data_IF_543202545005
#
_entry.id   IF_543202545005
#
_cell.length_a   1.000
_cell.length_b   1.000
_cell.length_c   1.000
_cell.angle_alpha   90.00
_cell.angle_beta   90.00
_cell.angle_gamma   90.00
#
_symmetry.space_group_name_H-M   'P 1'
#
loop_
_entity.id
_entity.type
_entity.pdbx_description
1 polymer ?
#
# COMPACT_ATOMS: atom_id res chain seq x y z
N UNK A 1 9.89 -10.49 16.84
CA UNK A 1 9.69 -9.47 15.35
C UNK A 1 10.69 -8.97 15.18
N UNK A 2 10.98 -8.81 14.01
CA UNK A 2 11.82 -7.33 13.88
C UNK A 2 11.35 -6.55 12.58
N UNK A 3 11.29 -5.18 12.99
CA UNK A 3 10.94 -4.33 11.18
C UNK A 3 12.14 -3.81 10.83
N UNK A 4 12.96 -3.63 9.75
CA UNK A 4 13.99 -2.51 9.37
C UNK A 4 13.49 -1.83 7.92
N UNK A 5 13.68 -0.59 8.25
CA UNK A 5 13.97 -0.11 6.77
C UNK A 5 14.71 -0.07 5.78
N UNK A 6 14.36 -0.51 4.73
CA UNK A 6 15.44 -0.28 3.63
C UNK A 6 15.50 1.10 3.04
N UNK A 7 16.37 1.07 1.80
CA UNK A 7 16.82 2.45 1.38
C UNK A 7 15.81 2.92 0.47
N UNK A 8 14.79 2.15 -0.11
CA UNK A 8 13.65 2.32 -1.11
C UNK A 8 12.58 3.37 -0.13
N UNK A 9 12.80 3.37 1.25
CA UNK A 9 11.67 3.48 1.96
C UNK A 9 10.58 2.77 2.18
N UNK A 10 10.77 1.58 1.80
CA UNK A 10 10.20 0.78 2.18
C UNK A 10 10.15 0.06 3.72
N UNK A 11 9.54 -0.70 4.37
CA UNK A 11 9.41 -1.36 5.37
C UNK A 11 9.61 -2.89 5.58
N UNK A 12 10.36 -4.02 5.56
CA UNK A 12 10.39 -5.45 5.77
C UNK A 12 10.26 -5.70 7.10
N UNK A 13 9.60 -6.23 7.32
CA UNK A 13 8.88 -7.35 8.47
C UNK A 13 8.96 -8.66 8.78
N UNK A 14 9.93 -9.22 9.40
CA UNK A 14 10.22 -10.39 9.69
C UNK A 14 9.71 -10.69 11.30
N UNK A 15 9.10 -12.43 11.22
CA UNK A 15 8.47 -12.73 12.69
C UNK A 15 9.10 -14.10 12.54
N UNK A 16 9.17 -14.84 13.95
CA UNK A 16 9.04 -16.04 13.86
C UNK A 16 7.60 -16.78 14.04
N UNK A 17 7.93 -18.08 12.89
CA UNK A 17 6.20 -18.64 12.97
C UNK A 17 6.40 -19.33 14.61
N UNK A 18 5.06 -19.03 15.10
CA UNK A 18 4.61 -19.27 16.43
C UNK A 18 5.21 -21.44 16.30
N UNK A 19 5.15 -21.90 17.58
CA UNK A 19 5.16 -23.39 17.80
C UNK A 19 4.52 -23.80 17.54
N UNK A 20 4.18 -24.63 16.60
CA UNK A 20 3.16 -25.63 15.52
C UNK A 20 2.19 -24.81 14.62
N UNK A 21 2.59 -23.37 14.25
CA UNK A 21 2.23 -22.76 13.27
C UNK A 21 3.32 -23.12 12.12
N UNK A 22 2.74 -23.10 10.57
CA UNK A 22 3.42 -23.58 9.11
C UNK A 22 2.98 -24.86 8.59
N UNK A 23 1.50 -25.07 9.08
CA UNK A 23 0.88 -26.25 7.88
C UNK A 23 -0.17 -25.16 6.98
N UNK A 24 0.41 -25.42 5.61
CA UNK A 24 -0.23 -24.59 4.48
C UNK A 24 -1.75 -23.86 4.96
N UNK A 25 -2.17 -24.31 5.89
CA UNK A 25 -3.32 -23.47 6.27
C UNK A 25 -3.41 -22.23 7.46
N UNK A 26 -2.19 -21.70 7.67
CA UNK A 26 -1.91 -20.96 8.47
C UNK A 26 -1.87 -19.59 7.39
N UNK A 27 -2.65 -18.18 7.92
CA UNK A 27 -2.42 -16.69 6.97
C UNK A 27 -1.79 -15.75 8.07
N UNK A 28 -1.00 -15.18 7.85
CA UNK A 28 -0.46 -14.01 8.36
C UNK A 28 -1.30 -12.53 8.21
N UNK A 29 -2.13 -12.16 9.38
CA UNK A 29 -2.62 -11.09 8.66
C UNK A 29 -2.24 -9.90 9.54
N UNK A 30 -1.29 -8.43 7.93
CA UNK A 30 -0.75 -7.95 8.67
C UNK A 30 -1.44 -6.23 8.98
N UNK A 31 -1.47 -5.90 10.22
CA UNK A 31 -1.95 -4.85 10.59
C UNK A 31 -0.73 -3.49 10.68
N UNK A 32 -1.34 -2.42 10.34
CA UNK A 32 -0.54 -1.02 10.28
C UNK A 32 -1.28 -0.20 11.64
N UNK A 33 -0.14 0.32 12.23
CA UNK A 33 -1.15 1.74 12.88
C UNK A 33 -0.30 2.78 12.69
N UNK A 34 -0.13 4.07 12.23
CA UNK A 34 0.39 5.43 12.02
C UNK A 34 0.19 6.42 12.88
N UNK A 35 1.12 7.42 13.29
CA UNK A 35 0.97 7.96 14.25
C UNK A 35 -0.26 9.18 13.90
N UNK A 36 -1.17 9.01 15.02
CA UNK A 36 -2.57 9.53 15.04
C UNK A 36 -3.49 8.51 14.78
N UNK A 37 -3.39 7.48 14.66
CA UNK A 37 -4.50 6.39 14.39
C UNK A 37 -4.29 6.03 15.68
N UNK A 38 -6.25 5.68 15.71
CA UNK A 38 -6.51 4.97 17.32
C UNK A 38 -6.42 3.52 16.85
N UNK A 39 -6.48 2.50 16.04
CA UNK A 39 -6.62 1.32 15.69
C UNK A 39 -5.23 0.54 14.69
N UNK A 40 -5.07 -0.32 14.48
CA UNK A 40 -4.31 -1.30 13.60
C UNK A 40 -5.48 -1.60 12.15
N UNK A 41 -5.08 -1.01 11.42
CA UNK A 41 -5.44 -1.69 9.91
C UNK A 41 -4.86 -2.56 9.13
N UNK A 42 -5.97 -3.46 8.92
CA UNK A 42 -5.05 -4.55 8.09
C UNK A 42 -4.67 -4.13 6.81
N UNK A 43 -3.79 -4.45 6.29
CA UNK A 43 -2.71 -3.80 4.89
C UNK A 43 -2.60 -5.04 4.30
N UNK A 44 -2.44 -6.29 4.93
CA UNK A 44 -1.87 -7.52 3.79
C UNK A 44 -2.59 -8.81 4.67
N UNK A 45 -2.30 -9.71 3.91
CA UNK A 45 -2.36 -11.01 4.58
C UNK A 45 -1.05 -12.26 3.82
N UNK A 46 -0.79 -12.95 4.20
CA UNK A 46 -0.01 -13.43 3.56
C UNK A 46 0.34 -14.88 4.16
N UNK A 47 1.13 -15.87 3.74
CA UNK A 47 1.10 -17.38 3.98
C UNK A 47 2.55 -17.52 4.78
N UNK A 48 3.56 -16.14 4.39
CA UNK A 48 4.99 -16.77 4.63
C UNK A 48 5.30 -15.45 6.08
N UNK A 49 6.56 -15.43 6.96
CA UNK A 49 6.70 -14.66 7.90
C UNK A 49 7.62 -14.27 7.45
N UNK A 50 6.96 -12.96 6.53
CA UNK A 50 7.63 -11.90 5.90
C UNK A 50 6.82 -10.91 5.05
N UNK A 51 6.72 -9.99 5.47
CA UNK A 51 5.99 -9.00 4.51
C UNK A 51 7.20 -7.55 4.58
N UNK A 52 6.86 -7.20 2.99
CA UNK A 52 7.62 -5.75 2.89
C UNK A 52 6.57 -4.56 2.67
N UNK A 53 6.35 -3.82 3.50
CA UNK A 53 5.13 -2.45 3.11
C UNK A 53 6.06 -1.64 2.63
N UNK A 54 5.25 -1.45 1.07
CA UNK A 54 5.42 -0.35 0.03
C UNK A 54 4.65 0.62 0.40
N UNK A 55 3.35 1.00 0.84
CA UNK A 55 2.35 1.53 1.31
C UNK A 55 2.44 2.73 2.04
N UNK A 56 3.61 2.90 2.96
CA UNK A 56 4.05 4.31 3.89
C UNK A 56 4.20 5.23 3.55
N UNK A 57 2.82 6.06 3.21
CA UNK A 57 2.63 7.46 3.34
C UNK A 57 4.27 8.52 3.29
N UNK A 58 4.55 9.00 2.35
CA UNK A 58 5.78 9.71 2.45
C UNK A 58 5.49 10.69 4.12
N UNK A 59 6.66 11.00 4.66
CA UNK A 59 6.97 12.11 5.76
C UNK A 59 6.21 11.14 7.29
N UNK A 60 5.85 10.03 6.84
CA UNK A 60 5.71 9.08 8.09
C UNK A 60 7.18 8.59 8.92
N UNK A 61 7.14 9.59 10.22
CA UNK A 61 8.10 9.03 11.08
C UNK A 61 8.06 7.96 12.00
N UNK A 62 7.12 7.36 12.11
CA UNK A 62 7.05 6.05 12.97
C UNK A 62 5.81 5.44 12.88
N UNK A 63 5.65 4.19 12.84
CA UNK A 63 4.56 3.31 12.38
C UNK A 63 4.97 1.60 13.39
N UNK A 64 3.77 1.18 13.98
CA UNK A 64 3.49 0.00 14.75
C UNK A 64 2.64 -0.51 13.61
N UNK A 65 3.47 -1.81 13.69
CA UNK A 65 2.61 -3.47 12.88
C UNK A 65 2.79 -4.57 13.76
N UNK A 66 1.16 -5.00 13.90
CA UNK A 66 0.88 -5.99 14.35
C UNK A 66 0.09 -7.00 13.18
N UNK A 67 1.04 -8.61 14.08
CA UNK A 67 0.82 -9.69 13.14
C UNK A 67 0.21 -10.54 14.14
N UNK A 68 -1.56 -10.97 13.14
CA UNK A 68 -2.11 -11.44 13.64
C UNK A 68 -2.14 -13.38 12.99
N UNK A 69 -1.67 -14.22 13.39
CA UNK A 69 -1.54 -15.77 13.11
C UNK A 69 -3.45 -16.00 12.74
N UNK A 70 -4.24 -16.40 11.52
CA UNK A 70 -5.15 -17.16 11.54
C UNK A 70 -5.13 -18.19 10.48
N UNK A 71 -5.77 -19.79 11.40
CA UNK A 71 -5.61 -20.76 10.67
C UNK A 71 -6.96 -21.13 10.24
N UNK A 72 -6.99 -22.27 8.76
CA UNK A 72 -9.00 -22.18 8.98
C UNK A 72 -8.69 -23.52 10.04
N UNK A 73 -9.48 -23.56 10.46
CA UNK A 73 -10.23 -24.37 11.36
C UNK A 73 -10.77 -25.80 10.37
N UNK A 74 -10.79 -27.14 11.13
CA UNK A 74 -11.43 -28.12 10.29
C UNK A 74 -12.46 -27.53 10.15
N UNK A 75 -13.58 -27.43 8.27
CA UNK A 75 -14.66 -26.88 7.83
C UNK A 75 -15.72 -27.01 8.67
N UNK A 76 -15.87 -26.10 9.22
CA UNK A 76 -17.15 -26.08 10.53
C UNK A 76 -16.79 -25.69 11.67
N UNK A 77 -15.61 -25.69 12.20
CA UNK A 77 -15.13 -24.92 13.16
C UNK A 77 -14.66 -23.67 12.84
N UNK A 78 -14.94 -22.67 12.73
CA UNK A 78 -14.45 -20.70 12.90
C UNK A 78 -13.48 -21.52 14.06
N UNK A 79 -12.34 -22.23 13.88
CA UNK A 79 -11.02 -22.47 15.03
C UNK A 79 -10.27 -21.11 14.68
N UNK A 80 -10.73 -20.08 15.49
CA UNK A 80 -9.98 -19.21 16.17
C UNK A 80 -8.86 -19.67 16.93
N UNK A 81 -7.77 -19.99 16.28
CA UNK A 81 -6.38 -20.12 17.46
C UNK A 81 -6.22 -18.99 18.41
N UNK A 82 -6.14 -19.21 19.27
CA UNK A 82 -6.30 -18.30 20.40
C UNK A 82 -4.93 -17.45 19.52
N UNK A 83 -4.40 -16.07 20.58
CA UNK A 83 -3.82 -15.34 20.18
C UNK A 83 -2.37 -15.57 20.12
N UNK A 84 -1.79 -15.79 18.69
CA UNK A 84 -0.30 -15.86 18.30
C UNK A 84 -1.03 -14.34 17.60
N UNK A 85 -0.29 -13.09 18.71
CA UNK A 85 -0.24 -11.66 18.16
C UNK A 85 0.88 -11.18 18.36
N UNK A 86 1.59 -10.90 17.51
CA UNK A 86 3.17 -10.06 17.68
C UNK A 86 2.82 -8.98 17.24
N UNK A 87 3.16 -8.06 18.22
CA UNK A 87 3.44 -6.62 17.75
C UNK A 87 4.66 -6.06 17.73
N UNK A 88 5.32 -4.95 16.57
CA UNK A 88 6.77 -4.53 16.97
C UNK A 88 6.19 -3.04 16.62
N UNK A 89 7.55 -2.31 16.84
CA UNK A 89 7.25 -0.78 16.41
C UNK A 89 8.44 -0.43 15.72
N UNK A 90 8.49 0.38 14.49
CA UNK A 90 9.76 0.32 13.89
C UNK A 90 9.79 2.10 13.91
N UNK A 91 10.96 2.83 14.31
CA UNK A 91 11.13 4.44 14.38
C UNK A 91 11.48 4.14 12.54
N UNK A 92 10.92 4.91 11.85
CA UNK A 92 11.55 5.41 10.46
C UNK A 92 12.40 6.29 10.57
N UNK A 93 14.14 6.39 10.28
CA UNK A 93 14.73 7.44 10.36
C UNK A 93 14.74 8.24 9.21
N UNK A 94 13.57 8.57 8.88
CA UNK A 94 13.29 9.52 7.71
C UNK A 94 13.22 11.30 8.58
N UNK A 95 14.52 10.87 8.15
CA UNK A 95 14.95 12.81 8.25
C UNK A 95 13.36 13.90 7.51
N UNK A 96 12.78 14.85 8.49
CA UNK A 96 12.08 15.48 8.49
C UNK A 96 12.30 16.49 7.15
N UNK A 97 12.56 15.76 6.09
CA UNK A 97 12.97 17.04 4.95
C UNK A 97 11.84 17.55 4.75
N UNK A 98 11.47 18.92 4.83
CA UNK A 98 11.49 19.99 4.16
C UNK A 98 10.15 19.90 3.47
N UNK A 99 8.97 20.45 4.42
CA UNK A 99 7.81 21.21 4.06
C UNK A 99 8.40 22.16 3.71
N UNK A 100 9.16 22.45 1.97
CA UNK A 100 9.02 23.80 1.31
C UNK A 100 9.10 23.34 -0.20
N UNK A 101 8.20 24.14 -0.53
CA UNK A 101 8.12 24.16 -2.37
C UNK A 101 9.60 24.59 -2.96
N UNK A 102 10.52 23.29 -3.65
CA UNK A 102 11.49 24.05 -4.34
C UNK A 102 10.66 24.84 -5.32
N UNK A 103 10.56 26.24 -4.93
CA UNK A 103 10.50 27.33 -6.10
C UNK A 103 12.09 27.29 -6.30
N UNK A 104 12.38 26.07 -7.51
CA UNK A 104 13.02 26.71 -8.95
C UNK A 104 12.43 28.55 -9.53
N UNK A 105 12.94 29.17 -8.74
CA UNK A 105 13.22 30.56 -9.10
C UNK A 105 13.13 30.30 -10.82
N UNK A 106 11.96 30.72 -11.60
CA UNK A 106 11.59 31.11 -12.94
C UNK A 106 13.16 32.13 -12.92
N UNK A 107 13.58 31.40 -14.50
CA UNK A 107 14.79 32.09 -14.37
C UNK A 107 14.29 33.34 -14.86
N UNK A 108 15.15 34.74 -14.39
CA UNK A 108 14.40 36.02 -14.73
C UNK A 108 14.51 36.05 -15.97
N UNK A 109 13.35 36.98 -16.75
CA UNK A 109 13.39 37.50 -17.88
C UNK A 109 14.22 38.28 -17.80
N UNK A 110 15.01 38.22 -18.91
CA UNK A 110 15.77 39.10 -19.78
C UNK A 110 15.21 40.27 -20.78
N UNK A 111 15.03 41.32 -20.71
CA UNK A 111 13.85 41.92 -21.90
C UNK A 111 15.11 41.50 -23.20
N UNK A 112 14.76 40.96 -24.06
CA UNK A 112 15.75 40.99 -25.72
C UNK A 112 14.50 41.04 -26.29
N UNK A 113 14.28 42.34 -27.27
CA UNK A 113 13.81 42.72 -28.30
C UNK A 113 13.98 42.09 -29.50
N UNK A 114 13.11 41.14 -29.76
CA UNK A 114 13.70 40.74 -31.08
C UNK A 114 12.35 39.80 -32.26
N UNK A 115 11.30 41.00 -32.74
CA UNK A 115 10.61 40.72 -33.85
C UNK A 115 10.20 39.37 -35.01
N UNK A 116 9.38 38.91 -35.08
CA UNK A 116 8.60 38.69 -36.15
C UNK A 116 8.98 37.42 -36.58
N UNK A 117 8.32 36.30 -36.83
CA UNK A 117 6.67 35.74 -38.06
C UNK A 117 6.28 34.74 -37.83
N UNK A 118 5.22 35.08 -38.03
CA UNK A 118 3.62 34.34 -39.00
C UNK A 118 4.23 32.68 -38.89
N UNK A 119 2.74 32.00 -38.22
CA UNK A 119 1.92 31.21 -39.15
C UNK A 119 0.78 29.96 -37.85
N UNK A 120 -0.20 30.33 -37.52
CA UNK A 120 -0.92 28.91 -37.05
C UNK A 120 -1.61 28.38 -38.38
N UNK A 121 -2.44 27.19 -38.24
CA UNK A 121 -3.23 26.55 -37.11
C UNK A 121 -2.70 25.02 -37.01
N UNK A 122 -3.70 24.24 -36.14
CA UNK A 122 -4.54 23.41 -36.19
C UNK A 122 -4.23 21.56 -35.87
N UNK A 123 -5.47 21.33 -35.01
CA UNK A 123 -5.32 19.94 -34.23
C UNK A 123 -4.54 19.20 -33.64
N UNK A 124 -4.89 18.40 -32.49
CA UNK A 124 -5.78 17.02 -32.45
C UNK A 124 -5.77 16.97 -30.80
N UNK A 125 -7.29 17.04 -30.66
CA UNK A 125 -8.06 16.45 -29.63
C UNK A 125 -7.90 14.36 -29.80
N UNK A 126 -7.41 13.49 -28.95
CA UNK A 126 -7.31 12.64 -29.06
C UNK A 126 -7.80 12.02 -27.93
N UNK A 127 -9.72 11.43 -28.18
CA UNK A 127 -9.98 10.78 -27.59
C UNK A 127 -10.22 9.63 -26.28
N UNK A 128 -11.05 10.04 -25.66
CA UNK A 128 -11.05 9.29 -24.09
C UNK A 128 -11.65 7.84 -24.49
N UNK A 129 -10.87 6.78 -23.99
CA UNK A 129 -11.38 5.20 -24.57
C UNK A 129 -12.17 5.31 -23.74
N UNK A 130 -13.48 4.76 -23.60
CA UNK A 130 -14.35 3.66 -22.64
C UNK A 130 -14.31 2.90 -22.49
N UNK A 131 -14.46 2.53 -21.01
CA UNK A 131 -14.21 1.35 -20.85
C UNK A 131 -15.65 0.53 -21.03
N UNK A 132 -15.32 -1.18 -21.44
CA UNK A 132 -16.56 -1.81 -21.99
C UNK A 132 -17.59 -2.31 -20.73
N UNK A 133 -18.74 -1.79 -20.81
CA UNK A 133 -19.79 -2.56 -19.01
C UNK A 133 -19.15 -4.13 -19.68
N UNK A 134 -19.48 -4.96 -18.33
CA UNK A 134 -19.72 -6.79 -18.42
C UNK A 134 -20.69 -7.33 -18.71
N UNK A 135 -20.85 -7.85 -19.42
CA UNK A 135 -22.29 -8.51 -19.81
C UNK A 135 -22.75 -9.51 -18.49
N UNK A 136 -23.95 -9.51 -18.15
CA UNK A 136 -25.35 -10.00 -17.26
C UNK A 136 -25.10 -11.57 -18.12
N UNK A 137 -25.03 -12.28 -17.22
CA UNK A 137 -25.56 -13.77 -17.66
C UNK A 137 -27.32 -13.77 -17.63
N UNK A 138 -27.78 -14.20 -18.42
CA UNK A 138 -29.13 -14.58 -18.20
C UNK A 138 -29.47 -15.62 -17.43
N UNK A 139 -30.99 -15.66 -16.93
CA UNK A 139 -30.89 -17.21 -15.58
C UNK A 139 -31.73 -17.95 -16.29
N UNK A 140 -31.59 -19.37 -15.86
CA UNK A 140 -32.32 -20.13 -16.81
C UNK A 140 -33.95 -20.16 -16.61
N UNK A 141 -34.23 -20.87 -17.86
CA UNK A 141 -35.63 -21.22 -18.01
C UNK A 141 -36.26 -22.18 -17.26
N UNK A 142 -36.70 -22.30 -16.38
CA UNK A 142 -37.89 -23.19 -15.57
C UNK A 142 -38.38 -23.50 -16.76
N UNK A 143 -38.50 -24.70 -16.44
CA UNK A 143 -39.73 -25.82 -18.09
C UNK A 143 -40.80 -25.96 -17.08
N UNK A 144 -41.86 -26.65 -17.09
CA UNK A 144 -43.31 -26.70 -16.74
C UNK A 144 -43.26 -27.84 -16.15
#
# INVERSE_FOLDING_TARGET
>A
MRATENYDGSVTIDWAMPAGAGSQDDVYQVGRRLPGESDFRLISATAVPRFTDRSLPPNTTNAHYQIVVRRAGPKGTDGVYGPGSAVASVNLNRAQGATGPRQTAAPRPTAGTSTAKKTSPIGNVASEKKPAQPKTPSPPKEKP
#
